data_IF_363847816947
#
_entry.id   IF_363847816947
#
_cell.length_a   1.000
_cell.length_b   1.000
_cell.length_c   1.000
_cell.angle_alpha   90.00
_cell.angle_beta   90.00
_cell.angle_gamma   90.00
#
_symmetry.space_group_name_H-M   'P 1'
#
loop_
_entity.id
_entity.type
_entity.pdbx_description
1 polymer ?
#
# COMPACT_ATOMS: atom_id res chain seq x y z
N UNK A 1 20.68 -13.34 -17.04
CA UNK A 1 20.83 -13.34 -15.96
C UNK A 1 19.08 -12.54 -15.21
N UNK A 2 18.29 -12.15 -16.54
CA UNK A 2 17.07 -11.00 -16.80
C UNK A 2 16.08 -11.58 -16.70
N UNK A 3 16.06 -12.85 -16.98
CA UNK A 3 14.94 -14.34 -16.67
C UNK A 3 15.05 -14.74 -15.72
N UNK A 4 15.52 -14.34 -14.48
CA UNK A 4 15.59 -14.72 -12.97
C UNK A 4 14.16 -14.08 -11.70
N UNK A 5 14.77 -12.67 -12.52
CA UNK A 5 13.67 -11.75 -12.04
C UNK A 5 12.15 -12.09 -12.34
N UNK A 6 11.77 -11.97 -13.46
CA UNK A 6 10.46 -12.49 -14.12
C UNK A 6 10.15 -13.90 -13.32
N UNK A 7 10.72 -14.55 -12.66
CA UNK A 7 10.21 -15.89 -12.12
C UNK A 7 10.19 -15.72 -10.84
N UNK A 8 10.84 -14.78 -10.31
CA UNK A 8 10.14 -14.55 -8.84
C UNK A 8 8.94 -13.56 -8.21
N UNK A 9 8.56 -12.68 -9.68
CA UNK A 9 7.15 -12.12 -9.68
C UNK A 9 6.12 -12.90 -9.48
N UNK A 10 6.03 -14.60 -9.83
CA UNK A 10 4.96 -15.17 -9.42
C UNK A 10 5.17 -15.85 -8.21
N UNK A 11 5.82 -15.73 -7.40
CA UNK A 11 5.90 -15.91 -5.76
C UNK A 11 4.99 -15.15 -5.03
N UNK A 12 4.45 -14.20 -5.60
CA UNK A 12 3.97 -13.42 -5.09
C UNK A 12 2.59 -13.41 -5.17
N UNK A 13 2.03 -14.05 -5.87
CA UNK A 13 0.53 -15.00 -5.86
C UNK A 13 0.04 -15.98 -4.64
N UNK A 14 1.20 -15.96 -3.64
CA UNK A 14 0.59 -16.45 -2.24
C UNK A 14 -0.14 -15.24 -1.59
N UNK A 15 -1.65 -15.75 -1.79
CA UNK A 15 -2.92 -15.20 -0.81
C UNK A 15 -3.12 -14.57 0.25
N UNK A 16 -1.83 -13.37 0.18
CA UNK A 16 -1.69 -12.28 0.75
C UNK A 16 -2.91 -11.44 0.35
N UNK A 17 -4.17 -10.94 1.08
CA UNK A 17 -4.59 -9.69 1.08
C UNK A 17 -3.79 -8.85 1.79
N UNK A 18 -3.13 -7.77 0.91
CA UNK A 18 -2.41 -6.70 1.38
C UNK A 18 -3.58 -5.64 1.76
N UNK A 19 -3.84 -5.50 2.80
CA UNK A 19 -4.72 -4.18 3.25
C UNK A 19 -4.01 -3.05 3.66
N UNK A 20 -4.40 -2.13 2.54
CA UNK A 20 -3.76 -0.86 2.24
C UNK A 20 -4.33 -0.40 3.45
N UNK A 21 -4.17 0.55 4.38
CA UNK A 21 -4.74 1.33 5.48
C UNK A 21 -4.40 2.85 5.58
N UNK A 22 -4.86 3.78 5.07
CA UNK A 22 -4.55 5.56 5.72
C UNK A 22 -5.12 5.86 5.92
N UNK A 23 -4.80 6.88 6.94
CA UNK A 23 -5.88 7.39 7.61
C UNK A 23 -5.06 8.92 7.67
N UNK A 24 -5.66 9.99 8.03
CA UNK A 24 -5.77 11.17 7.40
C UNK A 24 -6.38 11.82 9.40
N UNK A 25 -5.20 13.08 9.58
CA UNK A 25 -5.83 13.57 10.58
C UNK A 25 -5.52 15.08 10.36
N UNK A 26 -6.21 16.28 10.65
CA UNK A 26 -6.29 17.41 10.41
C UNK A 26 -5.19 17.91 11.10
N UNK A 27 -4.46 18.61 10.54
CA UNK A 27 -3.65 18.97 11.50
C UNK A 27 -3.27 20.44 12.66
N UNK A 28 -4.75 20.92 11.91
CA UNK A 28 -5.16 22.24 12.91
C UNK A 28 -6.29 21.67 13.47
N UNK A 29 -6.44 20.31 13.98
CA UNK A 29 -8.09 19.46 14.99
C UNK A 29 -6.95 18.75 16.01
N UNK A 30 -6.48 18.80 16.90
CA UNK A 30 -6.41 17.63 17.71
C UNK A 30 -7.43 16.87 17.82
N UNK A 31 -6.86 15.36 17.74
CA UNK A 31 -7.83 14.44 17.41
C UNK A 31 -7.77 13.36 17.43
N UNK A 32 -8.17 12.05 17.42
CA UNK A 32 -7.24 10.59 16.34
C UNK A 32 -7.25 10.86 15.02
N UNK A 33 -6.74 9.99 14.53
CA UNK A 33 -6.48 9.84 12.80
C UNK A 33 -8.02 9.33 12.36
N UNK A 34 -8.47 9.76 11.46
CA UNK A 34 -9.45 8.98 11.18
C UNK A 34 -9.26 8.01 9.64
N UNK A 35 -9.51 7.05 9.75
CA UNK A 35 -9.30 5.95 8.28
C UNK A 35 -10.25 6.86 6.87
N UNK A 36 -9.75 7.01 6.36
CA UNK A 36 -10.37 7.55 4.92
C UNK A 36 -9.97 6.44 4.08
N UNK A 37 -8.96 5.36 4.15
CA UNK A 37 -9.04 4.38 3.33
C UNK A 37 -8.83 2.86 3.60
N UNK A 38 -9.78 1.90 3.76
CA UNK A 38 -8.91 0.49 4.26
C UNK A 38 -9.72 -0.36 3.46
N UNK A 39 -9.26 -0.82 2.58
CA UNK A 39 -9.48 -1.71 1.96
C UNK A 39 -8.59 -3.05 0.99
N UNK A 40 -8.61 -4.11 0.89
CA UNK A 40 -7.40 -4.70 -0.19
C UNK A 40 -7.27 -3.95 -1.17
N UNK A 41 -5.65 -3.61 -1.77
CA UNK A 41 -5.47 -3.12 -3.03
C UNK A 41 -5.81 -4.34 -3.69
N UNK A 42 -6.25 -3.96 -4.76
CA UNK A 42 -7.10 -4.15 -6.67
C UNK A 42 -5.53 -4.14 -7.31
N UNK A 43 -5.24 -4.75 -8.12
CA UNK A 43 -4.35 -5.07 -9.06
C UNK A 43 -4.33 -3.74 -10.17
N UNK A 44 -5.63 -3.04 -10.22
CA UNK A 44 -6.30 -2.32 -11.28
C UNK A 44 -5.52 -0.67 -10.21
N UNK A 45 -5.96 -1.19 -8.74
CA UNK A 45 -5.27 0.38 -8.29
C UNK A 45 -3.53 0.56 -8.39
N UNK A 46 -2.96 -0.31 -8.63
CA UNK A 46 -1.49 -0.19 -8.61
C UNK A 46 -1.06 0.13 -10.14
N UNK A 47 0.11 0.71 -11.02
CA UNK A 47 0.62 0.89 -12.05
C UNK A 47 2.42 0.76 -11.64
N UNK A 48 2.92 0.20 -12.00
CA UNK A 48 4.14 0.21 -12.53
C UNK A 48 4.99 0.50 -13.88
N UNK A 49 5.83 1.60 -13.60
CA UNK A 49 6.26 2.27 -14.94
C UNK A 49 7.48 1.32 -15.22
N UNK A 50 7.65 1.93 -16.18
CA UNK A 50 9.17 1.74 -17.33
C UNK A 50 10.40 1.70 -16.19
N UNK A 51 10.61 2.82 -15.08
CA UNK A 51 11.62 2.60 -14.52
C UNK A 51 11.46 1.62 -13.55
N UNK A 52 10.13 0.99 -12.83
CA UNK A 52 9.93 0.54 -12.10
C UNK A 52 9.36 0.80 -10.64
N UNK A 53 9.34 2.43 -11.20
CA UNK A 53 8.31 3.11 -9.69
C UNK A 53 6.39 2.16 -9.70
N UNK A 54 6.24 2.33 -8.35
CA UNK A 54 5.06 1.98 -8.15
C UNK A 54 4.13 2.69 -8.11
N UNK A 55 2.93 3.20 -8.23
CA UNK A 55 2.11 4.24 -8.33
C UNK A 55 0.83 3.30 -7.62
N UNK A 56 0.56 3.59 -6.23
CA UNK A 56 -0.58 3.43 -6.03
C UNK A 56 -2.13 4.12 -5.82
N UNK A 57 -2.79 4.10 -6.32
CA UNK A 57 -4.02 5.06 -6.40
C UNK A 57 -5.17 4.53 -5.99
N UNK A 58 -5.93 5.41 -5.04
CA UNK A 58 -7.20 4.63 -4.13
C UNK A 58 -7.79 6.03 -4.17
N UNK A 59 -9.58 5.60 -4.14
CA UNK A 59 -10.49 6.64 -4.02
C UNK A 59 -10.94 6.51 -2.37
N UNK A 60 -10.94 7.64 -2.12
CA UNK A 60 -11.43 7.80 -0.43
C UNK A 60 -12.81 8.57 -0.55
N UNK A 61 -13.74 8.31 0.26
CA UNK A 61 -14.79 9.24 0.75
C UNK A 61 -14.74 10.09 1.79
N UNK A 62 -15.45 11.19 2.09
CA UNK A 62 -16.06 12.01 3.00
C UNK A 62 -14.96 12.60 3.63
N UNK A 63 -13.93 13.02 3.14
CA UNK A 63 -12.38 13.35 4.42
C UNK A 63 -13.03 14.54 4.77
N UNK A 64 -13.10 15.76 4.17
CA UNK A 64 -13.32 17.25 4.54
C UNK A 64 -14.92 17.75 4.29
N UNK A 65 -15.32 16.79 3.06
CA UNK A 65 -17.07 17.49 2.93
C UNK A 65 -17.95 16.27 2.97
N UNK A 66 -19.22 16.53 2.84
CA UNK A 66 -20.05 15.07 3.04
C UNK A 66 -20.21 14.45 1.06
N UNK A 67 -20.33 13.66 0.75
CA UNK A 67 -20.44 13.55 -0.28
C UNK A 67 -19.44 13.73 -1.45
N UNK A 68 -17.85 13.97 -0.79
CA UNK A 68 -16.50 14.52 -1.17
C UNK A 68 -15.57 13.17 -1.33
N UNK A 69 -15.37 12.66 -3.06
CA UNK A 69 -14.89 11.70 -3.45
C UNK A 69 -13.62 12.69 -3.88
N UNK A 70 -12.23 11.97 -3.24
CA UNK A 70 -10.73 12.16 -3.41
C UNK A 70 -10.11 11.06 -4.05
N UNK A 71 -9.12 11.51 -5.28
CA UNK A 71 -8.36 10.52 -5.45
C UNK A 71 -6.75 10.45 -5.02
N UNK A 72 -6.31 10.19 -4.52
CA UNK A 72 -5.02 9.86 -3.78
C UNK A 72 -4.20 8.75 -4.80
N UNK A 73 -2.92 9.40 -4.81
CA UNK A 73 -1.76 8.79 -5.69
C UNK A 73 -0.70 8.64 -4.76
N UNK A 74 -0.12 7.40 -4.60
CA UNK A 74 1.36 7.43 -3.80
C UNK A 74 2.22 6.80 -4.54
N UNK A 75 2.96 6.96 -5.28
CA UNK A 75 4.50 6.64 -5.73
C UNK A 75 5.67 6.66 -5.21
N UNK A 76 5.98 5.29 -5.14
CA UNK A 76 6.96 4.85 -4.80
C UNK A 76 8.08 4.40 -5.68
N UNK A 77 9.83 5.27 -5.38
CA UNK A 77 11.05 4.12 -5.94
C UNK A 77 11.57 3.16 -5.40
N UNK A 78 12.64 2.53 -6.14
CA UNK A 78 12.73 1.05 -6.46
C UNK A 78 13.42 1.65 -4.45
N UNK A 79 13.82 2.52 -4.66
CA UNK A 79 15.12 3.24 -3.29
C UNK A 79 13.73 2.87 -2.21
N UNK A 80 12.83 3.61 -2.15
CA UNK A 80 11.78 3.68 -1.19
C UNK A 80 11.45 2.02 -0.75
N UNK A 81 10.69 1.71 -1.52
CA UNK A 81 10.14 0.43 -1.31
C UNK A 81 11.44 -0.35 -0.85
N UNK A 82 12.40 -0.46 -1.29
CA UNK A 82 13.69 -0.84 -0.36
C UNK A 82 13.67 -0.86 1.02
N UNK A 83 13.27 0.46 1.39
CA UNK A 83 13.33 0.78 2.61
C UNK A 83 12.52 0.04 3.44
N UNK A 84 11.05 0.41 3.00
CA UNK A 84 9.81 -0.76 3.76
C UNK A 84 10.31 -2.07 3.85
N UNK A 85 10.52 -2.40 2.63
CA UNK A 85 11.26 -4.35 2.71
C UNK A 85 11.75 -4.60 4.06
N UNK A 86 12.43 -3.53 4.24
CA UNK A 86 13.69 -4.03 5.68
C UNK A 86 13.20 -3.62 6.60
N UNK A 87 12.03 -3.27 6.98
CA UNK A 87 11.11 -2.66 8.02
C UNK A 87 10.61 -4.35 8.53
N UNK A 88 9.88 -4.76 7.65
CA UNK A 88 9.04 -6.09 7.74
C UNK A 88 10.29 -7.28 8.78
N UNK A 89 9.88 -7.21 10.28
CA UNK A 89 10.01 -8.55 10.44
C UNK A 89 9.03 -9.48 9.90
N UNK A 90 9.63 -10.55 9.99
CA UNK A 90 8.59 -11.54 9.89
C UNK A 90 7.79 -11.84 10.96
N UNK A 91 6.58 -11.88 11.47
CA UNK A 91 5.68 -11.94 12.39
C UNK A 91 6.18 -13.65 12.64
N UNK A 92 6.66 -13.75 13.73
CA UNK A 92 7.03 -15.78 14.33
C UNK A 92 6.12 -15.97 14.49
N UNK A 93 5.37 -16.88 13.23
CA UNK A 93 4.04 -17.58 13.91
C UNK A 93 4.49 -18.45 15.05
N UNK A 94 3.68 -17.66 16.00
CA UNK A 94 3.24 -18.55 17.94
C UNK A 94 2.45 -19.75 17.28
N UNK A 95 3.52 -20.90 16.87
CA UNK A 95 3.18 -22.38 17.55
C UNK A 95 2.89 -22.43 18.29
N UNK A 96 1.58 -22.31 18.85
CA UNK A 96 1.13 -22.81 20.69
C UNK A 96 1.10 -24.34 20.57
N UNK A 97 2.05 -24.58 21.00
CA UNK A 97 2.21 -25.94 21.33
C UNK A 97 1.47 -26.75 22.77
#
# INVERSE_FOLDING_TARGET
MLASILRQTNCWYSKGFFALRLSAQPARRPGSPKYIYSAPLQIEDVQIDENGDVTVSIIADDIYSKNSTQRYQITLTEAEISILARGVRPRKALTVG
#
